data_IF_159951058280
#
_entry.id   IF_159951058280
#
_cell.length_a   1.000
_cell.length_b   1.000
_cell.length_c   1.000
_cell.angle_alpha   90.00
_cell.angle_beta   90.00
_cell.angle_gamma   90.00
#
_symmetry.space_group_name_H-M   'P 1'
#
loop_
_entity.id
_entity.type
_entity.pdbx_description
1 polymer ?
#
# COMPACT_ATOMS: atom_id res chain seq x y z
N UNK A 1 -3.94 27.88 -21.63
CA UNK A 1 -3.17 26.63 -20.53
C UNK A 1 -3.95 26.15 -19.64
N UNK A 2 -4.08 25.10 -20.17
CA UNK A 2 -5.07 24.48 -19.15
C UNK A 2 -4.45 23.58 -17.99
N UNK A 3 -3.99 23.75 -16.80
CA UNK A 3 -3.94 22.97 -15.58
C UNK A 3 -4.37 22.20 -14.98
N UNK A 4 -4.50 21.16 -15.21
CA UNK A 4 -5.78 20.00 -14.90
C UNK A 4 -5.13 18.73 -15.08
N UNK A 5 -4.29 17.86 -14.43
CA UNK A 5 -3.84 16.37 -14.76
C UNK A 5 -3.62 15.61 -13.71
N UNK A 6 -4.31 15.49 -13.23
CA UNK A 6 -4.31 14.42 -12.43
C UNK A 6 -5.02 13.16 -12.98
N UNK A 7 -5.16 11.94 -12.56
CA UNK A 7 -6.24 11.11 -12.68
C UNK A 7 -7.91 11.21 -13.31
N UNK A 8 -8.26 12.33 -12.87
CA UNK A 8 -9.53 12.77 -13.37
C UNK A 8 -9.67 13.08 -14.78
N UNK A 9 -10.70 12.62 -15.36
CA UNK A 9 -11.45 13.04 -16.60
C UNK A 9 -11.72 14.26 -16.75
N UNK A 10 -11.46 15.37 -18.03
CA UNK A 10 -12.41 16.32 -18.11
C UNK A 10 -13.87 16.26 -18.53
N UNK A 11 -15.02 15.81 -18.89
CA UNK A 11 -15.91 15.98 -19.49
C UNK A 11 -16.81 17.12 -19.95
N UNK A 12 -16.48 18.08 -20.83
CA UNK A 12 -16.59 19.24 -21.18
C UNK A 12 -18.15 19.55 -21.38
N UNK A 13 -18.79 18.40 -21.68
CA UNK A 13 -20.36 18.10 -21.84
C UNK A 13 -21.22 18.09 -21.05
N UNK A 14 -20.29 16.96 -19.82
CA UNK A 14 -21.37 16.40 -18.93
C UNK A 14 -21.08 16.63 -17.52
N UNK A 15 -20.18 17.29 -17.32
CA UNK A 15 -19.83 17.60 -16.28
C UNK A 15 -20.33 19.19 -15.65
N UNK A 16 -20.96 19.76 -16.69
CA UNK A 16 -21.71 21.35 -16.44
C UNK A 16 -20.31 22.26 -16.53
N UNK A 17 -21.76 23.66 -16.49
CA UNK A 17 -20.69 24.71 -16.14
C UNK A 17 -19.78 24.51 -15.41
N UNK A 18 -18.04 24.68 -15.34
CA UNK A 18 -17.30 24.41 -14.06
C UNK A 18 -17.21 25.82 -13.02
N UNK A 19 -18.53 25.43 -11.93
CA UNK A 19 -19.19 26.19 -11.59
C UNK A 19 -18.67 26.71 -9.84
N UNK A 20 -17.67 25.36 -9.30
CA UNK A 20 -17.31 26.16 -8.20
C UNK A 20 -15.95 24.45 -8.21
N UNK A 21 -14.79 24.67 -7.92
CA UNK A 21 -13.68 24.22 -7.92
C UNK A 21 -14.07 23.51 -6.37
N UNK A 22 -13.44 22.33 -5.88
CA UNK A 22 -13.15 21.40 -6.69
C UNK A 22 -14.12 19.82 -6.99
N UNK A 23 -15.09 20.18 -8.18
CA UNK A 23 -15.43 19.21 -8.35
C UNK A 23 -14.51 18.28 -8.86
N UNK A 24 -15.42 16.69 -8.35
CA UNK A 24 -14.52 15.46 -8.36
C UNK A 24 -12.84 15.70 -8.41
N UNK A 25 -12.50 15.95 -6.78
CA UNK A 25 -11.54 15.48 -6.38
C UNK A 25 -11.68 14.32 -5.02
N UNK A 26 -11.03 13.77 -4.51
CA UNK A 26 -11.18 12.94 -3.57
C UNK A 26 -10.82 13.99 -2.46
N UNK A 27 -12.15 14.34 -1.42
CA UNK A 27 -11.57 15.27 -0.20
C UNK A 27 -12.38 14.41 1.00
N UNK A 28 -12.21 15.21 1.89
CA UNK A 28 -12.74 14.77 3.27
C UNK A 28 -13.57 16.43 3.46
N UNK A 29 -14.08 17.04 2.62
CA UNK A 29 -15.06 18.11 3.21
C UNK A 29 -16.23 17.85 2.81
N UNK A 30 -17.32 18.26 4.57
CA UNK A 30 -18.59 17.09 4.36
C UNK A 30 -19.40 19.17 4.12
N UNK A 31 -18.91 19.93 3.66
CA UNK A 31 -19.81 21.16 3.61
C UNK A 31 -20.08 22.12 4.13
N UNK A 32 -20.02 21.44 5.85
CA UNK A 32 -19.28 22.29 7.02
C UNK A 32 -18.13 23.23 7.17
N UNK A 33 -18.10 24.28 7.40
CA UNK A 33 -16.91 24.73 7.73
C UNK A 33 -16.25 24.67 9.37
N UNK A 34 -16.06 23.08 9.40
CA UNK A 34 -15.76 21.93 10.25
C UNK A 34 -14.17 21.80 10.06
N UNK A 35 -13.13 22.19 10.85
CA UNK A 35 -12.13 21.30 10.87
C UNK A 35 -11.93 20.07 11.54
N UNK A 36 -12.84 19.59 11.43
CA UNK A 36 -13.17 18.11 12.64
C UNK A 36 -13.66 16.88 12.15
N UNK A 37 -12.98 15.57 12.24
CA UNK A 37 -13.12 14.77 11.65
C UNK A 37 -14.46 13.78 12.47
N UNK A 38 -15.53 14.66 12.97
CA UNK A 38 -16.56 14.37 13.63
C UNK A 38 -18.07 14.42 12.49
N UNK A 39 -18.65 13.05 12.53
CA UNK A 39 -19.80 13.47 12.09
C UNK A 39 -20.95 14.41 12.72
N UNK A 40 -21.49 14.81 11.46
CA UNK A 40 -22.17 14.14 10.11
C UNK A 40 -21.21 14.99 9.39
N UNK A 41 -20.23 15.85 9.20
CA UNK A 41 -20.03 16.69 8.94
C UNK A 41 -18.32 16.87 8.14
N UNK A 42 -17.91 15.16 8.13
CA UNK A 42 -16.51 14.96 7.44
C UNK A 42 -17.16 13.86 6.72
N UNK A 43 -17.02 13.89 5.04
CA UNK A 43 -17.49 12.94 4.33
C UNK A 43 -16.79 12.85 3.70
N UNK A 44 -15.21 11.47 3.80
CA UNK A 44 -14.21 11.17 3.50
C UNK A 44 -14.68 10.35 2.36
N UNK A 45 -13.62 10.67 1.41
CA UNK A 45 -13.76 10.19 0.11
C UNK A 45 -12.40 8.79 -0.38
N UNK A 46 -12.46 7.81 -0.57
CA UNK A 46 -12.00 6.88 -0.35
C UNK A 46 -12.16 5.93 -1.92
N UNK A 47 -10.66 5.50 -2.21
CA UNK A 47 -10.17 4.65 -3.22
C UNK A 47 -9.83 2.97 -3.02
N UNK A 48 -10.78 2.00 -3.46
CA UNK A 48 -10.26 0.72 -3.13
C UNK A 48 -9.22 0.35 -4.24
N UNK A 49 -7.82 0.04 -4.04
CA UNK A 49 -7.19 -0.40 -5.52
C UNK A 49 -6.81 -1.96 -4.67
N UNK A 50 -7.20 -2.61 -6.11
CA UNK A 50 -7.02 -4.16 -5.84
C UNK A 50 -5.64 -4.47 -6.78
N UNK A 51 -4.61 -4.92 -6.60
CA UNK A 51 -3.69 -5.48 -7.38
C UNK A 51 -3.43 -7.46 -7.88
N UNK A 52 -4.41 -7.69 -7.41
CA UNK A 52 -4.39 -9.41 -7.72
C UNK A 52 -3.51 -9.93 -6.32
N UNK A 53 -3.37 -11.28 -7.16
CA UNK A 53 -3.17 -12.50 -6.01
C UNK A 53 -1.45 -11.89 -5.31
N UNK A 54 -0.37 -11.84 -5.55
CA UNK A 54 1.04 -11.71 -5.55
C UNK A 54 1.29 -10.37 -4.63
N UNK A 55 0.12 -9.31 -4.04
CA UNK A 55 0.18 -7.99 -3.59
C UNK A 55 1.62 -7.40 -4.38
N UNK A 56 1.09 -5.81 -3.58
CA UNK A 56 2.09 -5.04 -4.24
C UNK A 56 2.58 -4.56 -2.77
N UNK A 57 3.95 -3.85 -2.34
CA UNK A 57 4.59 -3.21 -1.64
C UNK A 57 4.03 -1.69 -2.43
N UNK A 58 3.82 -0.91 -1.85
CA UNK A 58 3.15 0.28 -2.77
C UNK A 58 4.58 1.59 -1.84
N UNK A 59 5.36 1.69 -2.54
CA UNK A 59 6.69 2.39 -1.72
C UNK A 59 6.31 3.83 -2.24
N UNK A 60 5.36 4.73 -3.29
CA UNK A 60 5.41 5.50 -3.23
C UNK A 60 3.81 6.19 -3.87
N UNK A 61 3.03 7.52 -3.58
CA UNK A 61 2.01 7.83 -4.11
C UNK A 61 2.40 9.27 -4.90
N UNK A 62 1.55 9.77 -5.77
CA UNK A 62 1.76 10.74 -5.96
C UNK A 62 0.09 11.47 -6.42
N UNK A 63 -0.31 12.83 -6.67
CA UNK A 63 -1.24 13.54 -6.64
C UNK A 63 -0.96 14.33 -8.12
N UNK A 64 -2.08 14.61 -9.11
CA UNK A 64 -2.07 15.62 -9.91
C UNK A 64 -2.72 16.71 -9.87
N UNK A 65 -3.33 17.08 -9.13
CA UNK A 65 -3.96 17.51 -8.65
C UNK A 65 -4.69 18.15 -7.26
N UNK A 66 -4.44 19.47 -6.60
CA UNK A 66 -4.84 20.02 -5.24
C UNK A 66 -4.88 21.29 -5.35
N UNK A 67 -6.54 21.43 -4.15
CA UNK A 67 -7.07 22.49 -4.24
C UNK A 67 -6.58 23.11 -3.21
N UNK A 68 -5.97 23.80 -2.05
CA UNK A 68 -5.75 24.26 -1.01
C UNK A 68 -4.72 23.49 -0.20
N UNK A 69 -5.31 22.10 0.26
CA UNK A 69 -4.13 21.03 0.52
C UNK A 69 -4.56 19.74 0.35
N UNK A 70 -3.36 19.08 0.12
CA UNK A 70 -3.61 17.22 0.21
C UNK A 70 -2.91 16.58 1.18
N UNK A 71 -4.13 16.25 2.36
CA UNK A 71 -3.58 15.58 3.17
C UNK A 71 -4.00 13.73 3.11
N UNK A 72 -3.46 13.12 3.42
CA UNK A 72 -3.92 11.52 2.76
C UNK A 72 -3.93 10.48 3.67
N UNK A 73 -4.99 9.25 3.85
CA UNK A 73 -4.70 8.29 4.62
C UNK A 73 -4.43 7.31 3.49
N UNK A 74 -4.07 6.42 4.56
CA UNK A 74 -3.44 5.11 3.53
C UNK A 74 -3.58 3.78 4.50
N UNK A 75 -4.51 2.67 4.55
CA UNK A 75 -4.52 1.11 4.89
C UNK A 75 -4.16 0.24 3.78
N UNK A 76 -3.70 -0.84 4.26
CA UNK A 76 -3.35 -2.11 3.46
C UNK A 76 -4.11 -3.21 4.19
N UNK A 77 -4.91 -3.86 3.56
CA UNK A 77 -5.38 -5.28 4.37
C UNK A 77 -4.03 -6.25 4.44
N UNK A 78 -3.90 -6.30 6.08
CA UNK A 78 -3.06 -7.68 5.92
C UNK A 78 -3.35 -9.36 6.70
N UNK A 79 -4.71 -9.14 6.85
CA UNK A 79 -5.58 -10.39 6.66
C UNK A 79 -5.84 -11.12 6.35
N UNK A 80 -6.43 -12.59 6.35
CA UNK A 80 -6.49 -13.20 5.30
C UNK A 80 -7.54 -13.12 4.68
N UNK A 81 -7.05 -13.61 2.88
CA UNK A 81 -7.39 -13.75 2.12
C UNK A 81 -8.78 -15.58 2.10
N UNK A 82 -10.04 -14.84 1.85
CA UNK A 82 -11.08 -16.49 1.56
C UNK A 82 -11.07 -16.44 0.41
N UNK A 83 -10.38 -17.62 -0.21
CA UNK A 83 -10.31 -17.78 -1.92
C UNK A 83 -9.17 -16.58 -3.01
N UNK A 84 -8.73 -15.86 -2.22
CA UNK A 84 -8.25 -14.95 -2.82
C UNK A 84 -8.55 -13.33 -3.47
N UNK A 85 -9.91 -13.66 -2.17
CA UNK A 85 -10.81 -12.28 -2.29
C UNK A 85 -10.53 -11.82 -0.73
N UNK A 86 -11.05 -10.28 -0.31
CA UNK A 86 -11.06 -9.64 0.65
C UNK A 86 -12.28 -10.38 1.26
N UNK A 87 -12.41 -10.93 2.61
CA UNK A 87 -13.45 -11.67 3.20
C UNK A 87 -15.07 -10.29 3.60
N UNK A 88 -16.35 -10.91 3.53
CA UNK A 88 -17.21 -9.92 3.97
C UNK A 88 -17.05 -8.97 5.15
N UNK A 89 -16.36 -9.64 6.01
CA UNK A 89 -16.13 -8.88 7.10
C UNK A 89 -15.37 -7.96 7.34
N UNK A 90 -13.97 -7.64 6.03
CA UNK A 90 -13.22 -6.42 6.31
C UNK A 90 -13.70 -5.80 4.78
N UNK A 91 -14.78 -6.38 4.32
CA UNK A 91 -15.02 -5.18 2.90
C UNK A 91 -15.60 -3.90 3.56
N UNK A 92 -14.99 -3.15 2.89
CA UNK A 92 -15.19 -1.39 2.98
C UNK A 92 -16.71 -1.21 2.98
N UNK A 93 -17.74 -1.40 2.65
CA UNK A 93 -18.99 -1.42 2.88
C UNK A 93 -19.04 -1.87 4.48
N UNK A 94 -19.98 -0.53 4.55
CA UNK A 94 -20.39 -0.67 5.97
C UNK A 94 -20.24 -0.42 7.30
N UNK A 95 -18.58 -0.15 7.08
CA UNK A 95 -17.10 0.06 7.80
C UNK A 95 -16.92 1.16 8.00
N UNK A 96 -16.94 1.83 9.43
CA UNK A 96 -15.51 3.23 9.28
C UNK A 96 -14.24 2.88 9.12
N UNK A 97 -13.26 3.88 9.10
CA UNK A 97 -12.05 3.46 8.83
C UNK A 97 -11.76 2.62 10.60
N UNK A 98 -12.40 3.32 11.36
CA UNK A 98 -11.43 1.90 12.94
C UNK A 98 -12.23 0.68 12.91
N UNK A 99 -13.36 0.64 12.37
CA UNK A 99 -14.27 -0.72 12.26
C UNK A 99 -12.97 -1.53 10.97
N UNK A 100 -12.47 -1.10 9.81
CA UNK A 100 -11.98 -1.24 9.38
C UNK A 100 -10.52 -1.80 9.57
N UNK A 101 -9.79 -1.27 10.56
CA UNK A 101 -8.56 -1.35 11.72
C UNK A 101 -9.01 -2.39 12.27
N UNK A 102 -9.86 -3.06 12.94
CA UNK A 102 -10.84 -4.50 13.84
C UNK A 102 -10.95 -5.45 12.88
N UNK A 103 -10.91 -5.23 11.28
CA UNK A 103 -11.49 -6.14 10.45
C UNK A 103 -9.98 -6.69 9.57
N UNK A 104 -8.81 -6.35 9.83
CA UNK A 104 -7.66 -6.96 9.57
C UNK A 104 -7.04 -5.60 8.34
N UNK A 105 -7.68 -4.86 8.52
CA UNK A 105 -6.99 -3.82 7.82
C UNK A 105 -6.01 -2.95 8.78
N UNK A 106 -4.70 -2.87 8.29
CA UNK A 106 -3.35 -1.87 8.62
C UNK A 106 -3.60 -0.61 8.36
N UNK A 107 -3.05 0.04 9.49
CA UNK A 107 -2.68 1.33 9.47
C UNK A 107 -1.09 1.46 9.17
N UNK A 108 -0.92 2.19 7.88
CA UNK A 108 -0.06 2.65 7.12
C UNK A 108 0.51 3.77 7.27
N UNK A 109 -0.07 4.74 7.10
CA UNK A 109 0.14 6.23 7.68
C UNK A 109 -0.53 7.06 7.16
N UNK A 110 -0.85 8.27 7.61
CA UNK A 110 -1.07 9.49 7.31
C UNK A 110 -0.06 10.11 6.23
N UNK A 111 0.04 11.45 5.28
CA UNK A 111 0.85 11.76 4.74
C UNK A 111 0.41 13.05 4.12
N UNK A 112 1.31 14.14 4.36
CA UNK A 112 0.99 15.59 2.97
C UNK A 112 1.59 15.48 2.16
N UNK A 113 0.96 15.50 0.99
CA UNK A 113 1.74 15.60 -0.22
C UNK A 113 2.28 16.47 -0.23
N UNK A 114 2.08 17.89 -0.34
CA UNK A 114 3.07 18.79 -0.60
C UNK A 114 3.07 19.56 -1.72
N UNK A 115 2.80 18.78 -2.83
CA UNK A 115 3.05 19.14 -4.04
C UNK A 115 2.59 18.04 -4.97
N UNK A 116 1.78 18.78 -6.24
CA UNK A 116 1.68 17.94 -7.12
C UNK A 116 2.44 17.06 -8.12
N UNK A 117 2.85 16.30 -9.04
CA UNK A 117 2.98 15.17 -9.70
C UNK A 117 5.13 14.95 -8.75
N UNK A 118 4.90 14.90 -7.63
CA UNK A 118 6.07 14.87 -6.91
C UNK A 118 5.88 13.30 -6.33
N UNK A 119 6.52 12.44 -6.08
CA UNK A 119 6.42 11.14 -5.51
C UNK A 119 6.99 11.75 -4.08
N UNK A 120 6.13 10.88 -3.00
CA UNK A 120 5.76 10.93 -1.69
C UNK A 120 6.01 9.63 -1.67
N UNK A 121 7.22 9.36 -0.56
CA UNK A 121 7.33 8.05 0.33
C UNK A 121 6.76 7.46 1.47
N UNK A 122 6.36 6.36 0.93
CA UNK A 122 5.17 6.15 1.99
C UNK A 122 5.48 4.40 2.25
N UNK A 123 4.72 3.63 3.61
CA UNK A 123 5.34 2.41 3.58
C UNK A 123 6.49 2.03 4.21
N UNK A 124 6.77 2.79 5.36
CA UNK A 124 8.36 2.36 5.60
C UNK A 124 8.07 1.17 6.33
N UNK A 125 7.19 0.17 6.51
CA UNK A 125 7.31 -0.60 7.27
C UNK A 125 7.47 -1.64 5.87
N UNK A 126 7.44 -1.77 4.80
CA UNK A 126 7.33 -2.50 3.81
C UNK A 126 6.58 -3.09 3.76
N UNK A 127 5.07 -2.87 4.26
CA UNK A 127 3.63 -4.11 3.99
C UNK A 127 3.46 -4.13 2.57
N UNK A 128 3.73 -5.51 2.06
CA UNK A 128 2.49 -5.66 0.87
C UNK A 128 1.11 -6.38 0.89
N UNK A 129 0.41 -5.76 0.19
CA UNK A 129 -0.55 -5.96 0.38
C UNK A 129 -1.30 -6.09 -1.24
N UNK A 130 -2.54 -7.00 -1.54
CA UNK A 130 -3.52 -7.27 -2.51
C UNK A 130 -4.17 -5.90 -2.38
N UNK A 131 -4.54 -5.27 -1.51
CA UNK A 131 -5.48 -4.31 -0.86
C UNK A 131 -5.36 -2.93 -0.31
N UNK A 132 -5.38 -1.90 -1.05
CA UNK A 132 -4.93 -0.91 -0.70
C UNK A 132 -5.90 0.05 -0.18
N UNK A 133 -6.33 0.55 0.22
CA UNK A 133 -7.38 1.76 0.72
C UNK A 133 -6.30 3.10 0.79
N UNK A 134 -7.05 4.41 0.17
CA UNK A 134 -6.18 5.61 -0.19
C UNK A 134 -7.42 6.50 0.19
N UNK A 135 -7.27 7.41 1.02
CA UNK A 135 -8.73 8.63 1.14
C UNK A 135 -7.66 9.94 1.58
N UNK A 136 -8.94 10.57 1.48
CA UNK A 136 -8.53 12.03 2.56
C UNK A 136 -8.20 11.65 3.48
N UNK A 137 -7.81 12.54 3.98
CA UNK A 137 -7.11 12.70 5.37
C UNK A 137 -8.35 12.49 6.66
N UNK A 138 -8.18 11.52 7.60
CA UNK A 138 -8.92 11.02 8.31
C UNK A 138 -7.87 10.87 9.60
N UNK A 139 -8.29 11.42 10.90
CA UNK A 139 -7.93 10.89 12.16
C UNK A 139 -8.49 9.12 12.34
N UNK A 140 -9.51 8.84 12.31
CA UNK A 140 -10.35 7.70 12.43
C UNK A 140 -9.16 6.91 11.18
N UNK A 141 -8.21 6.69 11.08
CA UNK A 141 -7.56 5.62 10.05
C UNK A 141 -6.50 5.51 11.26
N UNK A 142 -5.97 6.12 11.93
CA UNK A 142 -5.07 5.97 12.91
C UNK A 142 -3.98 7.17 13.10
N UNK A 143 -3.24 7.16 13.91
CA UNK A 143 -2.16 8.13 13.91
C UNK A 143 -0.53 7.80 14.61
N UNK A 144 0.34 8.33 14.13
CA UNK A 144 1.68 8.26 14.66
C UNK A 144 2.59 6.92 13.35
N UNK A 145 1.92 7.42 12.52
CA UNK A 145 2.93 7.03 11.35
C UNK A 145 2.42 7.84 9.45
N UNK A 146 3.48 7.87 9.23
CA UNK A 146 3.86 8.92 8.27
C UNK A 146 4.43 10.06 8.50
N UNK A 147 3.52 11.19 8.08
CA UNK A 147 4.03 12.63 8.53
C UNK A 147 3.60 13.18 9.98
N UNK A 148 4.17 13.62 10.58
CA UNK A 148 3.89 14.56 11.69
C UNK A 148 1.95 15.57 11.58
N UNK A 149 1.34 14.88 12.85
CA UNK A 149 0.09 15.43 13.02
C UNK A 149 0.11 16.96 13.16
N UNK A 150 1.32 17.76 12.88
CA UNK A 150 1.16 19.32 12.81
C UNK A 150 1.33 19.82 11.67
N UNK A 151 1.49 18.42 11.05
CA UNK A 151 1.82 19.11 9.09
C UNK A 151 0.49 18.37 8.56
N UNK A 152 -0.97 17.85 9.41
CA UNK A 152 -1.87 17.37 9.00
C UNK A 152 -3.40 18.11 9.40
N UNK A 153 -3.82 18.77 8.14
CA UNK A 153 -5.56 19.04 8.92
C UNK A 153 -6.29 18.72 7.84
N UNK A 154 -7.62 18.48 8.58
CA UNK A 154 -8.81 18.05 8.19
C UNK A 154 -9.82 19.33 7.70
N UNK A 155 -10.58 18.26 6.54
CA UNK A 155 -11.40 19.48 6.61
C UNK A 155 -11.24 20.48 4.56
N UNK A 156 -9.74 20.28 4.07
CA UNK A 156 -9.54 20.99 2.69
C UNK A 156 -8.68 19.80 1.93
N UNK A 157 -8.90 18.54 1.98
CA UNK A 157 -7.72 17.64 1.21
C UNK A 157 -8.51 17.04 0.11
N UNK A 158 -8.30 18.25 -0.82
CA UNK A 158 -9.05 18.08 -2.22
C UNK A 158 -7.53 17.70 -3.22
N UNK A 159 -7.76 16.33 -3.31
CA UNK A 159 -6.72 16.13 -4.39
C UNK A 159 -7.35 14.63 -5.31
N UNK A 160 -6.25 14.40 -6.83
CA UNK A 160 -6.73 13.61 -7.20
C UNK A 160 -5.22 13.02 -7.83
N UNK A 161 -5.69 11.32 -7.19
CA UNK A 161 -4.38 10.86 -7.02
C UNK A 161 -3.87 10.56 -8.98
N UNK A 162 -2.46 10.57 -8.97
CA UNK A 162 -1.98 10.45 -10.46
C UNK A 162 -1.47 8.97 -10.52
N UNK A 163 -0.32 8.88 -9.64
CA UNK A 163 0.57 7.75 -9.79
C UNK A 163 0.28 6.77 -8.56
N UNK A 164 0.60 5.53 -8.77
CA UNK A 164 0.60 4.91 -7.18
C UNK A 164 2.14 3.80 -7.89
N UNK A 165 2.94 3.89 -7.12
CA UNK A 165 4.04 3.05 -7.11
C UNK A 165 4.36 2.10 -6.59
N UNK A 166 5.39 0.62 -6.77
CA UNK A 166 5.67 -0.25 -5.94
C UNK A 166 6.27 -1.32 -6.43
N UNK A 167 6.67 -1.81 -5.66
CA UNK A 167 7.14 -4.01 -5.80
C UNK A 167 6.23 -4.53 -5.80
N UNK A 168 5.50 -5.09 -7.09
CA UNK A 168 5.10 -6.51 -6.85
C UNK A 168 6.10 -7.56 -6.32
N UNK A 169 5.26 -7.92 -4.83
CA UNK A 169 6.08 -8.90 -4.19
C UNK A 169 5.48 -10.33 -5.04
N UNK A 170 6.86 -10.24 -5.65
CA UNK A 170 7.14 -12.22 -6.65
C UNK A 170 7.42 -12.67 -5.10
N UNK A 171 6.74 -13.90 -4.57
CA UNK A 171 7.43 -15.13 -4.25
C UNK A 171 8.80 -15.16 -4.42
N UNK A 172 9.77 -15.21 -4.45
CA UNK A 172 11.01 -15.73 -4.34
C UNK A 172 10.51 -17.18 -4.25
N UNK A 173 10.80 -17.92 -5.30
CA UNK A 173 10.82 -19.59 -4.96
C UNK A 173 11.71 -19.81 -4.49
N UNK A 174 11.70 -20.24 -3.57
CA UNK A 174 13.07 -20.59 -2.32
C UNK A 174 13.33 -22.10 -3.52
N UNK A 175 14.55 -21.27 -4.29
CA UNK A 175 15.00 -22.68 -4.91
C UNK A 175 15.48 -23.56 -3.91
N UNK A 176 14.66 -24.39 -4.31
CA UNK A 176 15.19 -26.30 -3.39
C UNK A 176 16.52 -25.82 -3.30
N UNK A 177 17.14 -26.02 -2.22
CA UNK A 177 18.53 -26.34 -2.12
C UNK A 177 18.97 -27.04 -2.73
N UNK A 178 20.26 -26.88 -4.14
CA UNK A 178 20.12 -27.97 -5.34
C UNK A 178 21.03 -29.28 -4.62
N UNK A 179 19.70 -30.34 -4.98
CA UNK A 179 20.37 -31.24 -4.91
C UNK A 179 21.60 -31.96 -5.30
N UNK A 180 22.24 -31.17 -6.07
CA UNK A 180 23.93 -30.34 -5.84
C UNK A 180 24.78 -30.96 -4.62
N UNK A 181 23.97 -29.74 -3.56
CA UNK A 181 24.74 -29.75 -2.38
C UNK A 181 24.65 -31.25 -1.23
N UNK A 182 23.46 -31.84 -1.68
CA UNK A 182 23.41 -33.23 -0.92
C UNK A 182 24.16 -34.08 -2.16
N UNK A 183 24.61 -33.88 -3.09
CA UNK A 183 25.37 -35.14 -4.22
C UNK A 183 26.50 -34.45 -4.02
N UNK A 184 27.33 -33.91 -3.67
CA UNK A 184 28.56 -32.73 -3.44
C UNK A 184 28.82 -33.95 -1.94
N UNK A 185 27.80 -33.41 -1.03
CA UNK A 185 28.05 -34.04 0.70
C UNK A 185 27.92 -35.59 0.28
N UNK A 186 27.67 -36.38 -0.07
CA UNK A 186 27.52 -37.62 -0.47
C UNK A 186 28.84 -38.06 -1.11
N UNK A 187 29.34 -37.10 -1.75
CA UNK A 187 30.63 -37.50 -3.25
C UNK A 187 31.92 -37.14 -2.09
N UNK A 188 32.04 -36.64 -1.05
CA UNK A 188 32.83 -35.93 -0.09
C UNK A 188 32.98 -37.09 0.62
N UNK A 189 31.90 -37.71 1.28
CA UNK A 189 31.37 -38.95 2.20
C UNK A 189 32.11 -40.04 1.10
N UNK A 190 31.79 -40.47 0.01
CA UNK A 190 32.36 -41.87 -0.23
C UNK A 190 33.78 -41.63 -0.82
N UNK A 191 34.04 -40.17 -0.66
CA UNK A 191 35.72 -40.07 -1.27
C UNK A 191 36.40 -40.57 0.22
N UNK A 192 36.22 -40.31 1.20
CA UNK A 192 36.72 -40.50 2.70
C UNK A 192 36.59 -41.74 2.91
N UNK A 193 35.32 -42.30 2.52
CA UNK A 193 35.05 -44.28 3.05
C UNK A 193 36.76 -45.02 1.80
N UNK A 194 36.36 -44.49 0.54
CA UNK A 194 37.96 -45.20 -0.27
C UNK A 194 38.99 -44.94 0.24
N UNK A 195 39.59 -43.73 0.57
CA UNK A 195 40.49 -43.14 1.31
C UNK A 195 41.09 -43.97 2.37
N UNK A 196 40.12 -44.64 3.43
CA UNK A 196 40.51 -45.18 4.55
C UNK A 196 40.92 -46.69 4.12
N UNK A 197 40.12 -47.31 3.10
CA UNK A 197 40.24 -48.66 2.75
C UNK A 197 41.76 -48.89 2.29
N UNK A 198 42.46 -47.56 1.20
CA UNK A 198 43.85 -47.69 0.64
C UNK A 198 44.85 -47.55 2.06
N UNK A 199 44.77 -47.27 3.00
CA UNK A 199 45.68 -47.31 4.00
C UNK A 199 45.64 -48.67 5.13
N UNK A 200 45.12 -49.83 4.66
CA UNK A 200 44.98 -51.23 5.33
C UNK A 200 46.15 -52.12 5.02
N UNK A 201 46.76 -52.45 4.35
CA UNK A 201 47.95 -53.03 3.62
C UNK A 201 49.20 -52.33 3.24
N UNK A 202 50.24 -51.83 4.33
CA UNK A 202 51.37 -51.95 4.23
C UNK A 202 52.00 -52.47 5.78
N UNK A 203 51.97 -54.01 5.73
CA UNK A 203 52.86 -54.59 6.50
C UNK A 203 53.74 -55.75 6.06
N UNK A 204 54.64 -56.08 6.28
CA UNK A 204 55.46 -57.41 6.30
C UNK A 204 55.90 -57.39 4.49
N UNK A 205 57.53 -57.56 4.47
CA UNK A 205 58.23 -58.01 4.01
C UNK A 205 59.50 -57.68 4.65
#
# INVERSE_FOLDING_TARGET
>A
MYSGYGLGATAASNDGTLGSQPDHAFDNDGSASSYTDYAPDGNVDAALLYFGPNGVDIDSLSVGYINGDADISVLAYTGSLVGGALPAAAAIANHTFAQLLSAGWSFIGNYNMGSTNTAKAINSDNVSSSYWLISAYTTSAGTGKGDSTSLLSFGNDYFKLSAVSGIVSTTTGSVPEPASALLIALGLLGFRARMRDTRGNLLIA
#
